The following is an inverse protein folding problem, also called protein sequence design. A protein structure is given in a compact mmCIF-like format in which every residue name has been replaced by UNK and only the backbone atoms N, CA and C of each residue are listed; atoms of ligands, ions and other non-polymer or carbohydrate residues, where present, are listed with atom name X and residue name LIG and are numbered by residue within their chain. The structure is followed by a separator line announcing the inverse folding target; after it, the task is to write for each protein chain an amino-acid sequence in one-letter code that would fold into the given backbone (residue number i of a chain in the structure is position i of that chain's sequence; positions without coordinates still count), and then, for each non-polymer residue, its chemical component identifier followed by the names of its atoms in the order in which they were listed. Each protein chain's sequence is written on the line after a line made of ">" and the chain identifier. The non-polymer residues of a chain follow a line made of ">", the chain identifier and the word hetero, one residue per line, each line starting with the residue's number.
data_IF_068766269850
#
_entry.id   IF_068766269850
#
_cell.length_a   1.000
_cell.length_b   1.000
_cell.length_c   1.000
_cell.angle_alpha   90.00
_cell.angle_beta   90.00
_cell.angle_gamma   90.00
#
_symmetry.space_group_name_H-M   'P 1'
#
loop_
_entity.id
_entity.type
_entity.pdbx_description
1 polymer ?
#
# COMPACT_ATOMS: atom_id res chain seq x y z
N UNK A 1 -0.33 -30.27 15.79
CA UNK A 1 -0.96 -30.67 14.15
C UNK A 1 0.17 -29.39 13.65
N UNK A 2 0.23 -28.04 14.07
CA UNK A 2 0.92 -27.25 13.20
C UNK A 2 2.26 -26.99 14.01
N UNK A 3 2.49 -27.00 15.23
CA UNK A 3 3.73 -27.97 15.59
C UNK A 3 4.88 -28.49 15.28
N UNK A 4 3.82 -30.19 14.73
CA UNK A 4 4.63 -30.99 14.33
C UNK A 4 4.72 -31.12 13.13
N UNK A 5 4.48 -30.40 12.15
CA UNK A 5 4.67 -30.67 10.34
C UNK A 5 5.86 -29.37 9.95
N UNK A 6 5.76 -28.41 11.10
CA UNK A 6 7.13 -27.57 11.16
C UNK A 6 8.39 -28.10 11.28
N UNK A 7 8.81 -29.57 12.22
CA UNK A 7 9.86 -29.70 12.58
C UNK A 7 9.88 -31.29 11.76
N UNK A 8 9.50 -31.30 10.41
CA UNK A 8 9.72 -32.50 10.07
C UNK A 8 10.02 -32.67 8.52
N UNK A 9 9.12 -31.83 7.88
CA UNK A 9 9.22 -31.34 6.20
C UNK A 9 10.07 -30.16 6.02
N UNK A 10 11.03 -30.59 4.60
CA UNK A 10 12.08 -29.26 4.33
C UNK A 10 11.12 -27.69 4.18
N UNK A 11 11.61 -27.15 4.14
CA UNK A 11 11.01 -25.75 3.97
C UNK A 11 10.48 -25.85 2.50
N UNK A 12 10.65 -25.63 1.52
CA UNK A 12 10.10 -25.90 -0.05
C UNK A 12 8.92 -26.76 0.07
N UNK A 13 8.88 -27.48 0.80
CA UNK A 13 7.77 -28.45 0.73
C UNK A 13 6.43 -27.89 1.78
N UNK A 14 7.08 -27.84 2.90
CA UNK A 14 5.83 -26.72 3.68
C UNK A 14 5.45 -25.66 3.28
N UNK A 15 6.17 -24.61 2.38
CA UNK A 15 5.93 -23.74 2.13
C UNK A 15 4.86 -24.11 0.75
N UNK A 16 5.18 -25.10 -0.27
CA UNK A 16 4.25 -25.72 -1.07
C UNK A 16 2.98 -25.92 -0.60
N UNK A 17 3.00 -26.45 0.67
CA UNK A 17 1.80 -26.87 1.20
C UNK A 17 1.03 -25.99 1.89
N UNK A 18 1.73 -24.84 2.49
CA UNK A 18 1.03 -23.80 3.03
C UNK A 18 0.42 -22.65 1.71
N UNK A 19 0.51 -22.79 0.62
CA UNK A 19 0.34 -21.97 -0.34
C UNK A 19 -0.82 -22.70 -0.87
N UNK A 20 -1.32 -24.20 -1.23
CA UNK A 20 -1.67 -25.09 -1.22
C UNK A 20 -3.08 -24.68 -0.52
N UNK A 21 -3.12 -24.97 0.30
CA UNK A 21 -4.16 -24.63 1.79
C UNK A 21 -4.60 -23.72 1.50
N UNK A 22 -3.79 -22.32 1.57
CA UNK A 22 -4.34 -21.02 1.44
C UNK A 22 -5.22 -20.83 0.15
N UNK A 23 -4.73 -21.75 -1.04
CA UNK A 23 -5.19 -21.40 -2.15
C UNK A 23 -6.84 -22.20 -1.92
N UNK A 24 -6.85 -23.31 -1.45
CA UNK A 24 -8.09 -24.13 -1.04
C UNK A 24 -9.34 -23.14 -0.43
N UNK A 25 -8.37 -22.28 0.97
CA UNK A 25 -9.70 -21.48 1.65
C UNK A 25 -9.74 -20.07 0.71
N UNK A 26 -9.03 -19.99 -0.33
CA UNK A 26 -9.40 -18.63 -0.72
C UNK A 26 -10.72 -18.83 -2.19
N UNK A 27 -10.60 -20.42 -2.26
CA UNK A 27 -11.66 -20.65 -3.43
C UNK A 27 -13.47 -19.90 -3.00
N UNK A 28 -13.71 -20.11 -1.90
CA UNK A 28 -14.89 -19.37 -1.25
C UNK A 28 -15.54 -17.77 -1.97
N UNK A 29 -14.22 -17.00 -1.80
CA UNK A 29 -13.91 -15.59 -2.04
C UNK A 29 -13.72 -15.62 -3.45
N UNK A 30 -13.28 -15.92 -4.45
CA UNK A 30 -13.19 -16.01 -5.81
C UNK A 30 -14.31 -15.21 -6.52
N UNK A 31 -15.43 -16.09 -6.47
CA UNK A 31 -16.82 -15.79 -7.22
C UNK A 31 -17.12 -14.70 -6.97
N UNK A 32 -17.08 -14.60 -5.43
CA UNK A 32 -17.54 -12.40 -5.37
C UNK A 32 -16.24 -11.62 -5.49
N UNK A 33 -14.80 -12.01 -5.36
CA UNK A 33 -13.76 -11.16 -6.03
C UNK A 33 -13.97 -11.07 -7.40
N UNK A 34 -14.74 -11.23 -8.32
CA UNK A 34 -14.31 -11.52 -9.81
C UNK A 34 -16.28 -11.16 -10.42
N UNK A 35 -16.98 -11.83 -9.93
CA UNK A 35 -18.47 -11.28 -10.36
C UNK A 35 -19.30 -10.19 -9.72
N UNK A 36 -18.93 -9.98 -8.14
CA UNK A 36 -19.60 -8.81 -7.26
C UNK A 36 -19.88 -7.71 -8.40
N UNK A 37 -20.78 -7.09 -9.04
CA UNK A 37 -21.09 -5.70 -9.66
C UNK A 37 -19.83 -4.81 -9.58
N UNK A 38 -19.94 -4.34 -8.04
CA UNK A 38 -18.78 -3.59 -7.94
C UNK A 38 -17.50 -3.69 -8.55
N UNK A 39 -16.84 -5.02 -8.42
CA UNK A 39 -15.73 -5.64 -8.83
C UNK A 39 -15.30 -5.65 -10.35
N UNK A 40 -16.25 -6.30 -11.12
CA UNK A 40 -16.71 -5.66 -12.67
C UNK A 40 -16.46 -4.64 -12.81
N UNK A 41 -17.15 -3.60 -11.79
CA UNK A 41 -17.07 -2.18 -12.40
C UNK A 41 -15.94 -1.52 -12.28
N UNK A 42 -14.95 -1.85 -10.97
CA UNK A 42 -13.55 -1.86 -10.96
C UNK A 42 -12.82 -2.68 -11.82
N UNK A 43 -12.64 -3.30 -12.33
CA UNK A 43 -11.90 -4.36 -13.13
C UNK A 43 -11.77 -3.47 -14.66
N UNK A 44 -13.12 -3.29 -14.94
CA UNK A 44 -13.17 -2.27 -16.38
C UNK A 44 -12.51 -1.11 -16.45
N UNK A 45 -12.93 -0.12 -15.00
CA UNK A 45 -12.27 0.90 -15.23
C UNK A 45 -11.04 0.71 -15.10
N UNK A 46 -10.40 -0.20 -14.16
CA UNK A 46 -8.90 -0.36 -13.54
C UNK A 46 -7.80 -0.26 -15.10
N UNK A 47 -8.40 -0.79 -16.04
CA UNK A 47 -8.09 -0.86 -17.73
C UNK A 47 -7.71 0.47 -18.36
N UNK A 48 -9.06 1.58 -17.64
CA UNK A 48 -8.37 3.07 -18.19
C UNK A 48 -7.22 3.75 -17.77
N UNK A 49 -6.85 2.90 -16.42
CA UNK A 49 -4.93 3.02 -15.76
C UNK A 49 -4.32 3.02 -16.69
N UNK A 50 -4.22 2.15 -17.48
CA UNK A 50 -2.72 1.24 -18.01
C UNK A 50 -2.26 1.94 -18.79
N UNK A 51 -0.59 2.59 -18.80
CA UNK A 51 0.31 3.18 -18.92
C UNK A 51 -0.33 4.87 -19.37
N UNK A 52 -1.20 5.19 -18.55
CA UNK A 52 -1.76 6.95 -19.00
C UNK A 52 -0.33 7.50 -17.94
N UNK A 53 0.43 7.45 -17.62
CA UNK A 53 1.36 8.09 -17.22
C UNK A 53 2.85 7.96 -18.27
N UNK A 54 2.72 7.11 -19.00
CA UNK A 54 4.22 7.03 -19.51
C UNK A 54 4.77 8.02 -19.82
N UNK A 55 6.47 7.79 -19.79
CA UNK A 55 7.50 8.52 -19.23
C UNK A 55 7.71 9.41 -18.37
N UNK A 56 6.48 9.77 -17.24
CA UNK A 56 6.47 10.86 -16.20
C UNK A 56 6.86 10.37 -15.05
N UNK A 57 6.75 11.21 -14.23
CA UNK A 57 7.76 10.42 -12.51
C UNK A 57 6.07 10.48 -11.51
N UNK A 58 6.75 9.82 -10.75
CA UNK A 58 5.63 10.35 -9.51
C UNK A 58 5.77 10.32 -8.31
N UNK A 59 5.89 10.67 -7.37
CA UNK A 59 5.68 10.92 -5.80
C UNK A 59 5.02 9.75 -5.25
N UNK A 60 5.66 8.63 -4.34
CA UNK A 60 4.19 7.83 -3.21
C UNK A 60 5.27 8.45 -1.83
N UNK A 61 3.76 8.92 -1.18
CA UNK A 61 3.79 9.77 0.33
C UNK A 61 3.07 8.51 1.30
N UNK A 62 4.54 8.68 1.82
CA UNK A 62 4.33 7.43 3.13
C UNK A 62 3.63 8.24 4.21
N UNK A 63 3.56 7.88 5.19
CA UNK A 63 2.66 8.10 6.54
C UNK A 63 3.86 8.48 7.56
N UNK A 64 5.17 8.53 7.44
CA UNK A 64 6.16 8.23 8.71
C UNK A 64 6.01 10.02 8.92
N UNK A 65 7.10 10.26 10.04
CA UNK A 65 7.59 11.40 10.79
C UNK A 65 8.74 12.07 10.13
N UNK A 66 9.08 11.98 9.42
CA UNK A 66 9.60 12.61 8.23
C UNK A 66 9.36 13.40 7.52
N UNK A 67 8.03 13.19 6.98
CA UNK A 67 7.09 14.15 6.41
C UNK A 67 7.00 15.61 7.31
N UNK A 68 6.85 15.57 8.57
CA UNK A 68 7.36 17.16 9.12
C UNK A 68 8.53 17.60 8.80
N UNK A 69 9.58 17.22 8.17
CA UNK A 69 10.56 17.39 7.84
C UNK A 69 10.86 17.87 6.31
N UNK A 70 9.63 17.55 5.71
CA UNK A 70 9.51 17.83 3.85
C UNK A 70 8.97 18.61 4.00
N UNK A 71 9.34 19.61 2.70
CA UNK A 71 8.79 20.63 2.16
C UNK A 71 7.77 20.03 1.11
N UNK A 72 6.22 19.60 1.34
CA UNK A 72 5.72 18.65 0.60
C UNK A 72 4.98 19.94 -0.31
N UNK A 73 4.83 21.34 -0.31
CA UNK A 73 5.13 22.28 -1.24
C UNK A 73 5.19 22.50 -2.55
N UNK A 74 6.32 21.78 -2.60
CA UNK A 74 7.02 21.23 -3.88
C UNK A 74 5.81 20.04 -4.52
N UNK A 75 5.71 19.65 -4.12
CA UNK A 75 4.49 18.58 -5.09
C UNK A 75 3.71 18.80 -5.11
N UNK A 76 2.67 20.14 -5.29
CA UNK A 76 1.77 20.68 -5.77
C UNK A 76 1.26 20.27 -7.13
N UNK A 77 2.69 20.41 -8.10
CA UNK A 77 2.47 19.71 -9.46
C UNK A 77 2.81 18.68 -9.72
N UNK A 78 3.11 17.73 -9.06
CA UNK A 78 3.61 16.46 -9.30
C UNK A 78 2.87 15.27 -9.26
N UNK A 79 2.42 14.46 -9.71
CA UNK A 79 2.07 13.30 -9.79
C UNK A 79 1.97 12.74 -7.91
N UNK A 80 0.95 12.47 -7.66
CA UNK A 80 1.08 11.63 -6.16
C UNK A 80 0.14 10.82 -5.71
N UNK A 81 0.78 9.83 -4.84
CA UNK A 81 0.07 8.52 -4.58
C UNK A 81 0.06 8.99 -2.86
N UNK A 82 -1.20 9.19 -2.38
CA UNK A 82 -1.43 9.28 -1.10
C UNK A 82 -1.69 7.81 -0.04
N UNK A 83 -1.89 7.86 0.87
CA UNK A 83 -2.24 6.26 1.29
C UNK A 83 -2.48 6.76 2.76
N UNK A 84 -3.34 5.34 3.42
CA UNK A 84 -4.35 5.33 4.32
C UNK A 84 -4.77 6.90 5.11
N UNK A 85 -3.99 6.93 6.16
CA UNK A 85 -4.78 8.74 6.30
C UNK A 85 -3.94 9.82 6.44
N UNK A 86 -3.26 9.60 5.01
CA UNK A 86 -2.32 11.10 4.42
C UNK A 86 -3.30 11.95 4.23
N UNK A 87 -4.61 11.56 4.00
CA UNK A 87 -5.82 12.91 4.47
C UNK A 87 -5.69 14.23 5.39
N UNK A 88 -5.53 13.18 6.07
CA UNK A 88 -5.15 14.41 7.56
C UNK A 88 -4.20 15.63 7.33
N UNK A 89 -3.67 15.41 6.29
CA UNK A 89 -2.32 16.37 5.78
C UNK A 89 -3.14 17.66 4.75
N UNK A 90 -4.25 17.21 4.04
CA UNK A 90 -4.68 17.93 3.26
C UNK A 90 -5.12 19.57 3.04
N UNK A 91 -5.94 19.53 4.35
CA UNK A 91 -6.14 21.12 4.93
C UNK A 91 -5.09 21.81 5.55
N UNK A 92 -3.68 21.21 5.59
CA UNK A 92 -2.47 22.13 5.76
C UNK A 92 -1.64 22.57 4.48
N UNK A 93 -1.51 21.25 3.61
CA UNK A 93 -1.07 21.39 2.35
C UNK A 93 -1.86 22.23 1.07
N UNK A 94 -2.86 22.41 1.43
CA UNK A 94 -4.01 22.98 0.08
C UNK A 94 -4.03 22.63 -1.07
N UNK A 95 -3.75 21.16 -0.90
CA UNK A 95 -4.14 20.55 -1.68
C UNK A 95 -4.00 19.09 -1.50
N UNK A 96 -4.73 17.95 -2.66
CA UNK A 96 -4.86 16.88 -2.69
C UNK A 96 -3.87 15.89 -3.09
N UNK A 97 -3.72 14.83 -2.98
CA UNK A 97 -2.74 13.70 -4.07
C UNK A 97 -3.35 13.21 -4.74
N UNK A 98 -3.20 13.29 -5.78
CA UNK A 98 -3.35 12.65 -7.82
C UNK A 98 -4.17 11.37 -7.16
N UNK A 99 -3.98 10.44 -6.36
CA UNK A 99 -3.91 9.39 -6.16
C UNK A 99 -4.14 8.89 -4.73
N UNK A 100 -5.23 8.16 -4.09
CA UNK A 100 -5.26 7.14 -2.83
C UNK A 100 -5.19 5.94 -2.84
N UNK A 101 -4.53 5.39 -2.29
CA UNK A 101 -4.44 3.78 -1.72
C UNK A 101 -4.62 3.24 -0.60
N UNK A 102 -5.41 2.36 -0.28
CA UNK A 102 -5.61 1.71 1.19
C UNK A 102 -5.93 0.54 1.39
N UNK A 103 -5.09 -0.18 2.07
CA UNK A 103 -5.42 -1.90 2.11
C UNK A 103 -5.57 -2.40 3.64
N UNK A 104 -4.86 -2.19 4.15
CA UNK A 104 -5.04 -2.29 5.46
C UNK A 104 -6.62 -2.12 5.95
N UNK A 105 -7.07 -4.03 6.05
CA UNK A 105 -8.77 -3.65 6.51
C UNK A 105 -8.95 -2.87 8.08
N UNK A 106 -8.10 -2.50 8.85
CA UNK A 106 -8.37 -1.75 9.95
C UNK A 106 -8.84 -0.80 10.02
N UNK A 107 -7.50 0.46 9.18
CA UNK A 107 -7.15 1.67 8.69
C UNK A 107 -9.03 1.38 7.74
N UNK A 108 -9.29 0.88 7.09
CA UNK A 108 -10.55 1.25 5.74
C UNK A 108 -11.94 1.17 6.83
N UNK A 109 -11.94 0.28 7.69
CA UNK A 109 -13.27 -0.35 8.76
C UNK A 109 -13.43 1.07 9.73
N UNK A 110 -12.76 1.69 10.01
CA UNK A 110 -12.30 2.60 10.56
C UNK A 110 -12.48 4.30 10.22
N UNK A 111 -12.38 4.49 8.92
CA UNK A 111 -12.20 5.63 7.96
C UNK A 111 -12.72 5.37 6.67
N UNK A 112 -13.94 4.81 7.14
CA UNK A 112 -14.52 4.08 5.63
C UNK A 112 -15.31 5.25 5.05
N UNK A 113 -16.05 5.88 6.14
CA UNK A 113 -16.58 7.40 5.84
C UNK A 113 -15.92 8.44 5.23
N UNK A 114 -15.03 8.84 6.22
CA UNK A 114 -13.73 9.78 5.57
C UNK A 114 -12.87 8.94 4.20
N UNK A 115 -12.56 8.66 4.06
CA UNK A 115 -12.29 7.74 2.60
C UNK A 115 -13.32 7.29 1.43
N UNK A 116 -14.60 7.38 1.82
CA UNK A 116 -15.48 7.58 0.88
C UNK A 116 -15.86 9.24 0.28
N UNK A 117 -15.89 10.28 1.42
CA UNK A 117 -15.64 11.30 0.67
C UNK A 117 -14.42 12.31 -0.11
N UNK A 118 -13.31 11.43 0.02
CA UNK A 118 -12.20 12.34 -0.79
C UNK A 118 -12.88 12.14 -2.00
N UNK A 119 -12.41 13.06 -2.47
CA UNK A 119 -12.94 13.77 -4.38
C UNK A 119 -11.75 13.25 -5.14
N UNK A 120 -11.15 11.80 -4.75
CA UNK A 120 -9.73 12.06 -5.68
C UNK A 120 -9.69 10.40 -6.43
N UNK A 121 -8.85 9.93 -7.29
CA UNK A 121 -9.45 8.44 -7.48
C UNK A 121 -8.31 7.64 -6.62
N UNK A 122 -9.13 6.70 -5.78
CA UNK A 122 -9.38 5.88 -4.93
C UNK A 122 -9.04 4.72 -4.99
N UNK A 123 -7.63 3.19 -4.52
CA UNK A 123 -7.32 2.41 -4.72
C UNK A 123 -7.72 1.49 -3.67
N UNK A 124 -8.90 0.96 -3.36
CA UNK A 124 -9.13 -0.25 -2.24
C UNK A 124 -8.91 -1.58 -2.31
N UNK A 125 -8.42 -2.18 -1.36
CA UNK A 125 -8.93 -3.22 -0.52
C UNK A 125 -10.47 -3.92 -0.70
N UNK A 126 -10.57 -4.43 -2.04
CA UNK A 126 -11.81 -5.13 -2.27
C UNK A 126 -12.38 -6.04 -0.46
N UNK A 127 -11.29 -6.59 -0.01
CA UNK A 127 -11.63 -7.25 1.09
C UNK A 127 -12.11 -6.54 1.96
N UNK A 128 -12.45 -4.90 1.93
CA UNK A 128 -12.88 -4.53 2.88
C UNK A 128 -14.30 -3.08 2.13
N UNK A 129 -15.23 -4.07 1.19
CA UNK A 129 -15.90 -3.56 0.14
C UNK A 129 -17.39 -3.57 0.77
N UNK A 130 -17.54 -4.71 1.99
CA UNK A 130 -18.58 -4.62 3.43
C UNK A 130 -18.60 -3.45 4.28
N UNK A 131 -17.56 -2.42 4.37
CA UNK A 131 -17.46 -1.17 5.10
C UNK A 131 -17.87 0.28 4.45
N UNK A 132 -18.20 -0.04 3.51
CA UNK A 132 -18.59 1.02 2.32
C UNK A 132 -19.98 0.52 1.92
N UNK A 133 -21.21 1.63 2.37
CA UNK A 133 -22.37 1.59 2.06
C UNK A 133 -23.02 1.48 0.55
N UNK A 134 -22.26 1.96 -0.53
CA UNK A 134 -22.10 2.78 -1.29
C UNK A 134 -20.96 2.33 -2.01
N UNK A 135 -20.40 2.31 -3.69
CA UNK A 135 -19.07 2.25 -4.28
C UNK A 135 -19.30 4.13 -4.60
N UNK A 136 -18.18 5.10 -4.04
CA UNK A 136 -18.39 6.29 -4.33
C UNK A 136 -17.39 5.64 -6.15
N UNK A 137 -17.93 6.71 -6.89
CA UNK A 137 -18.11 6.80 -8.40
C UNK A 137 -16.27 6.92 -8.43
N UNK A 138 -15.40 7.53 -7.74
CA UNK A 138 -14.03 7.45 -7.84
C UNK A 138 -13.18 6.17 -7.41
N UNK A 139 -13.78 5.36 -6.81
CA UNK A 139 -13.31 4.26 -5.65
C UNK A 139 -13.41 3.14 -7.29
N UNK A 140 -12.09 2.65 -7.13
CA UNK A 140 -11.84 1.54 -7.46
C UNK A 140 -10.94 0.28 -6.53
N UNK A 141 -12.00 -1.09 -6.74
CA UNK A 141 -11.39 -1.75 -5.63
C UNK A 141 -10.61 -2.70 -6.26
N UNK A 142 -9.40 -3.25 -5.29
CA UNK A 142 -8.34 -3.90 -6.00
C UNK A 142 -8.63 -5.48 -5.25
N UNK A 143 -8.19 -6.21 -5.82
CA UNK A 143 -7.96 -7.72 -5.25
C UNK A 143 -7.14 -8.43 -5.04
N UNK A 144 -6.85 -7.76 -3.32
CA UNK A 144 -5.64 -7.83 -2.71
C UNK A 144 -5.26 -9.31 -1.79
N UNK A 145 -4.42 -9.46 -1.65
CA UNK A 145 -4.07 -11.02 -0.66
C UNK A 145 -2.32 -10.87 -0.04
N UNK A 146 -2.39 -11.08 1.37
CA UNK A 146 -0.87 -11.89 1.66
C UNK A 146 -0.51 -12.81 1.25
N UNK A 147 -1.11 -13.40 0.28
CA UNK A 147 0.31 -14.66 0.48
C UNK A 147 0.21 -15.17 -1.32
N UNK A 148 1.46 -15.63 -1.65
CA UNK A 148 2.00 -15.84 -2.61
C UNK A 148 2.66 -14.83 -2.90
N UNK A 149 4.00 -14.54 -2.61
CA UNK A 149 4.65 -13.54 -2.81
C UNK A 149 4.89 -12.85 -4.31
N UNK A 150 4.32 -12.46 -5.12
CA UNK A 150 4.78 -11.64 -6.57
C UNK A 150 4.54 -10.24 -6.61
N UNK A 151 5.21 -9.83 -7.88
CA UNK A 151 4.88 -8.50 -7.98
C UNK A 151 3.75 -8.34 -9.44
N UNK A 152 2.39 -8.07 -9.34
CA UNK A 152 1.88 -7.83 -10.22
C UNK A 152 2.42 -6.83 -11.74
N UNK A 153 2.25 -6.92 -12.29
CA UNK A 153 1.91 -6.51 -13.52
C UNK A 153 1.22 -5.77 -14.31
N UNK A 154 -0.81 -6.73 -13.50
CA UNK A 154 -1.77 -6.15 -14.43
C UNK A 154 -2.33 -6.34 -12.95
N UNK A 155 -2.89 -4.84 -12.81
CA UNK A 155 -3.95 -4.52 -11.49
C UNK A 155 -5.28 -5.28 -11.66
N UNK A 156 -5.76 -5.77 -12.96
CA UNK A 156 -7.18 -6.34 -12.84
C UNK A 156 -6.96 -7.30 -12.65
N UNK A 157 -5.98 -8.16 -12.08
CA UNK A 157 -6.12 -9.24 -11.53
C UNK A 157 -5.67 -9.40 -9.60
N UNK A 158 -5.41 -10.35 -9.37
CA UNK A 158 -5.08 -10.53 -7.64
C UNK A 158 -3.59 -9.79 -7.64
N UNK A 159 -3.21 -9.04 -6.68
CA UNK A 159 -2.32 -8.35 -6.01
C UNK A 159 -1.37 -8.72 -4.66
N UNK A 160 -0.40 -8.68 -4.90
CA UNK A 160 0.04 -9.10 -3.46
C UNK A 160 0.82 -7.88 -2.90
N UNK A 161 0.06 -7.99 -1.55
CA UNK A 161 0.48 -6.71 -0.89
C UNK A 161 1.52 -6.38 -0.08
N UNK A 162 2.38 -8.06 -0.24
CA UNK A 162 3.75 -7.65 0.72
C UNK A 162 3.72 -6.76 1.99
N UNK A 163 3.15 -6.90 2.83
CA UNK A 163 2.43 -6.20 4.19
C UNK A 163 2.44 -4.95 3.98
N UNK A 164 2.21 -4.21 3.21
CA UNK A 164 2.68 -2.17 3.54
C UNK A 164 1.61 -1.75 2.30
N UNK A 165 1.05 -0.87 2.20
CA UNK A 165 -0.02 -0.10 1.45
C UNK A 165 1.20 0.48 0.11
N UNK A 166 2.62 0.90 0.62
CA UNK A 166 3.32 1.36 -0.26
C UNK A 166 3.64 0.48 -1.60
N UNK A 167 3.78 -1.06 -1.07
CA UNK A 167 4.42 -1.79 -2.31
C UNK A 167 2.73 -1.95 -3.24
N UNK A 168 2.05 -2.14 -2.56
CA UNK A 168 0.37 -1.79 -3.28
C UNK A 168 0.60 -0.47 -4.50
N UNK A 169 1.08 0.33 -3.98
CA UNK A 169 0.87 2.06 -4.53
C UNK A 169 2.50 2.07 -6.10
N UNK A 170 3.12 1.01 -5.51
CA UNK A 170 4.35 0.55 -6.32
C UNK A 170 3.88 0.03 -7.30
N UNK A 171 2.82 -0.95 -7.50
CA UNK A 171 2.34 -1.89 -8.24
C UNK A 171 1.46 -0.89 -9.56
N UNK A 172 0.74 -0.50 -8.45
CA UNK A 172 0.28 1.14 -9.19
C UNK A 172 1.08 1.28 -9.95
N UNK A 173 2.08 2.42 -9.72
CA UNK A 173 2.47 3.09 -10.10
C UNK A 173 2.95 2.67 -11.84
N UNK A 174 3.78 1.30 -11.11
CA UNK A 174 4.38 0.85 -12.66
C UNK A 174 2.90 0.15 -13.73
N UNK A 175 2.51 -0.05 -13.30
CA UNK A 175 0.47 -0.37 -14.31
C UNK A 175 0.69 0.89 -14.91
N UNK A 176 0.56 1.56 -14.48
CA UNK A 176 0.19 3.58 -15.01
C UNK A 176 0.99 3.77 -15.75
N UNK A 177 2.14 3.11 -15.75
CA UNK A 177 3.08 3.12 -16.75
C UNK A 177 4.23 4.55 -16.21
N UNK A 178 4.49 5.15 -14.92
CA UNK A 178 5.92 5.51 -14.27
C UNK A 178 6.58 5.31 -14.76
N UNK A 179 7.75 5.98 -15.29
CA UNK A 179 8.93 5.68 -15.58
C UNK A 179 10.24 5.55 -14.14
N UNK A 180 9.64 6.98 -13.14
CA UNK A 180 10.38 7.13 -12.09
C UNK A 180 9.10 7.19 -11.17
N UNK A 181 9.87 6.37 -9.97
CA UNK A 181 8.59 6.82 -8.87
C UNK A 181 9.67 7.42 -7.32
N UNK A 182 9.13 7.94 -6.77
CA UNK A 182 10.33 8.51 -5.90
C UNK A 182 9.33 8.63 -4.51
N UNK A 183 10.15 7.46 -3.83
CA UNK A 183 9.42 7.44 -2.09
C UNK A 183 9.51 9.09 -1.13
N UNK A 184 8.40 9.69 -0.15
CA UNK A 184 8.90 9.92 0.52
C UNK A 184 8.09 9.36 1.91
N UNK A 185 8.65 10.02 2.94
CA UNK A 185 7.72 9.19 4.27
C UNK A 185 8.12 8.03 4.86
N UNK A 186 8.50 7.17 3.64
CA UNK A 186 8.59 6.00 4.08
C UNK A 186 10.29 5.57 5.26
N UNK A 187 9.79 5.95 6.13
CA UNK A 187 10.89 6.11 7.49
C UNK A 187 11.32 4.94 7.81
N UNK A 188 10.55 3.59 7.63
CA UNK A 188 10.90 2.06 7.98
C UNK A 188 11.16 1.61 9.00
N UNK A 189 10.59 2.84 10.43
CA UNK A 189 11.64 2.80 11.65
C UNK A 189 10.08 3.10 12.50
N UNK A 190 9.67 1.95 13.13
CA UNK A 190 8.77 1.79 14.12
C UNK A 190 9.53 1.94 15.85
N UNK A 191 8.69 2.94 16.84
CA UNK A 191 9.08 2.50 17.92
C UNK A 191 8.56 1.33 18.78
N UNK A 192 6.89 0.57 18.19
CA UNK A 192 6.63 -0.10 18.61
C UNK A 192 6.73 -1.78 18.23
N UNK A 193 7.53 -2.39 19.09
CA UNK A 193 7.83 -3.83 18.95
C UNK A 193 6.45 -4.86 19.42
N UNK A 194 6.90 -6.07 18.80
CA UNK A 194 5.61 -6.75 18.85
C UNK A 194 5.61 -8.10 17.75
N UNK A 195 4.85 -9.32 17.84
CA UNK A 195 4.82 -9.59 16.59
C UNK A 195 3.86 -9.04 15.33
N UNK A 196 4.50 -9.42 14.57
CA UNK A 196 4.48 -8.69 12.72
C UNK A 196 2.54 -9.03 12.43
N UNK A 197 1.97 -7.74 12.25
CA UNK A 197 0.33 -8.03 12.16
C UNK A 197 -0.72 -8.23 13.01
N UNK A 198 -0.22 -8.80 14.63
CA UNK A 198 -0.77 -8.53 15.56
C UNK A 198 -1.49 -6.99 15.66
N UNK A 199 -2.96 -7.03 15.80
CA UNK A 199 -3.99 -6.13 16.45
C UNK A 199 -3.08 -5.56 17.71
N UNK A 200 -3.57 -4.04 17.77
CA UNK A 200 -3.35 -3.23 19.19
C UNK A 200 -4.29 -1.89 18.97
N UNK A 201 -4.57 -1.86 20.32
CA UNK A 201 -5.19 -0.79 20.64
C UNK A 201 -4.35 0.48 21.13
N UNK A 202 -4.67 1.40 20.23
CA UNK A 202 -3.56 2.88 20.93
C UNK A 202 -4.77 3.15 21.90
N UNK A 203 -3.29 3.44 22.56
CA UNK A 203 -3.71 4.18 24.37
C UNK A 203 -3.41 5.52 24.21
N UNK A 204 -2.93 6.19 23.11
CA UNK A 204 -2.45 7.82 23.21
C UNK A 204 -2.28 8.51 22.02
N UNK A 205 -1.19 8.99 21.75
CA UNK A 205 -1.11 9.71 20.65
C UNK A 205 0.18 8.87 19.85
N UNK A 206 0.01 9.30 18.40
CA UNK A 206 1.02 8.01 17.80
C UNK A 206 2.25 8.91 17.08
N UNK A 207 3.57 8.19 17.73
CA UNK A 207 4.84 8.50 17.58
C UNK A 207 4.97 8.18 16.33
N UNK A 208 4.73 7.20 15.26
CA UNK A 208 5.14 6.56 14.10
C UNK A 208 4.57 7.22 13.58
N UNK A 209 3.91 8.33 13.04
CA UNK A 209 3.21 8.79 11.98
C UNK A 209 3.05 10.37 11.74
N UNK A 210 3.06 11.09 10.85
CA UNK A 210 3.37 12.79 10.84
C UNK A 210 2.09 13.21 11.86
N UNK A 211 1.02 12.67 12.03
CA UNK A 211 -0.09 13.28 13.15
C UNK A 211 0.37 12.32 14.23
N UNK A 212 0.19 12.97 15.28
CA UNK A 212 -0.13 12.59 16.24
C UNK A 212 -1.40 12.14 16.63
N UNK A 213 -2.85 12.14 15.74
CA UNK A 213 -4.03 11.41 16.04
C UNK A 213 -4.27 10.53 14.96
N UNK A 214 -3.02 9.89 13.90
CA UNK A 214 -3.14 9.05 12.89
C UNK A 214 -3.07 7.96 13.29
N UNK A 215 -3.23 7.10 14.59
CA UNK A 215 -3.16 6.12 15.36
C UNK A 215 -3.73 6.90 16.94
N UNK A 216 -4.54 7.38 16.88
CA UNK A 216 -5.29 8.29 18.10
C UNK A 216 -5.89 7.23 19.06
N UNK A 217 -6.05 7.50 20.40
CA UNK A 217 -6.59 6.90 21.73
C UNK A 217 -7.62 6.42 20.99
N UNK A 218 -7.79 4.75 21.66
CA UNK A 218 -8.53 3.84 20.92
C UNK A 218 -8.42 2.86 19.25
N UNK A 219 -8.01 3.72 18.30
CA UNK A 219 -7.61 3.39 16.83
C UNK A 219 -7.26 2.13 17.29
N UNK A 220 -7.61 0.76 16.02
CA UNK A 220 -7.43 -0.83 16.59
C UNK A 220 -6.12 -0.47 14.97
N UNK A 221 -5.11 -0.98 15.49
CA UNK A 221 -4.29 -1.01 13.89
C UNK A 221 -3.33 -2.20 14.27
N UNK A 222 -2.30 -2.39 13.11
CA UNK A 222 -1.24 -3.63 13.08
C UNK A 222 0.20 -3.45 13.44
N UNK A 223 0.81 -4.22 14.07
CA UNK A 223 2.13 -4.03 14.42
C UNK A 223 2.94 -4.03 13.26
N UNK A 224 4.37 -3.55 12.26
CA UNK A 224 4.26 -3.60 11.03
C UNK A 224 5.32 -4.92 11.11
N UNK A 225 4.87 -5.63 9.73
CA UNK A 225 5.60 -6.40 9.10
C UNK A 225 7.08 -6.10 8.03
N UNK A 226 8.05 -5.71 9.19
CA UNK A 226 9.26 -5.07 8.01
C UNK A 226 9.71 -6.16 7.27
N UNK A 227 10.21 -7.39 7.79
CA UNK A 227 10.82 -8.25 6.94
C UNK A 227 10.17 -8.75 5.33
N UNK A 228 8.15 -8.89 5.38
CA UNK A 228 7.55 -8.80 4.43
C UNK A 228 7.68 -7.59 3.08
N UNK A 229 7.67 -6.74 4.16
CA UNK A 229 7.99 -5.12 3.35
C UNK A 229 9.27 -5.52 2.28
N UNK A 230 9.94 -5.52 3.20
CA UNK A 230 11.20 -5.40 2.70
C UNK A 230 11.42 -6.92 1.11
N UNK A 231 10.42 -7.86 1.35
CA UNK A 231 10.50 -8.98 0.28
C UNK A 231 10.09 -8.06 -0.89
N UNK A 232 8.61 -7.16 -0.50
CA UNK A 232 7.42 -6.61 -1.47
C UNK A 232 8.33 -5.54 -2.23
N UNK A 233 9.14 -4.63 -1.46
CA UNK A 233 10.01 -3.95 -2.03
C UNK A 233 11.44 -4.20 -3.00
N UNK A 234 11.85 -5.03 -2.90
CA UNK A 234 12.83 -6.44 -3.50
C UNK A 234 12.20 -6.67 -4.54
N UNK A 235 10.97 -7.37 -4.49
CA UNK A 235 10.13 -7.64 -6.00
C UNK A 235 9.95 -6.37 -6.93
N UNK A 236 9.60 -4.96 -6.20
CA UNK A 236 9.49 -3.96 -7.16
C UNK A 236 10.30 -3.67 -7.53
N UNK A 237 11.63 -3.58 -7.04
CA UNK A 237 13.17 -2.77 -7.04
C UNK A 237 13.35 -3.50 -8.77
N UNK A 238 13.18 -5.16 -8.20
CA UNK A 238 13.43 -5.96 -9.82
C UNK A 238 13.22 -5.65 -11.06
N UNK A 239 11.25 -5.37 -10.76
CA UNK A 239 10.49 -5.33 -11.65
C UNK A 239 10.52 -4.04 -12.52
N UNK A 240 10.99 -3.14 -11.76
CA UNK A 240 11.23 -2.01 -12.58
C UNK A 240 12.71 -1.64 -13.18
N UNK A 241 13.41 -2.30 -12.31
CA UNK A 241 15.28 -2.35 -13.43
C UNK A 241 14.61 -3.13 -14.21
N UNK A 242 14.82 -4.50 -14.26
CA UNK A 242 13.63 -5.34 -16.01
C UNK A 242 12.84 -4.48 -16.86
N UNK A 243 12.12 -3.17 -16.18
CA UNK A 243 11.68 -2.31 -17.23
C UNK A 243 12.09 -1.57 -18.06
N UNK A 244 13.64 -1.36 -17.02
CA UNK A 244 14.48 -0.27 -17.42
C UNK A 244 13.62 0.89 -16.64
N UNK A 245 13.22 1.49 -15.79
CA UNK A 245 12.45 1.73 -14.93
C UNK A 245 13.24 2.14 -13.53
N UNK A 246 12.97 3.29 -12.62
CA UNK A 246 13.29 3.18 -11.43
C UNK A 246 12.64 3.51 -10.22
N UNK A 247 12.54 3.11 -9.28
CA UNK A 247 12.20 3.45 -7.74
C UNK A 247 13.82 4.47 -7.18
N UNK A 248 13.18 5.77 -6.65
CA UNK A 248 14.33 6.26 -5.59
C UNK A 248 13.84 6.45 -4.08
N UNK A 249 14.44 6.43 -2.88
CA UNK A 249 14.05 6.83 -2.08
C UNK A 249 14.32 8.17 -1.33
N UNK A 250 13.82 9.25 -1.43
CA UNK A 250 14.37 10.81 -0.72
C UNK A 250 13.36 10.57 0.82
N UNK A 251 13.20 9.83 1.06
CA UNK A 251 12.64 9.81 2.35
C UNK A 251 14.08 10.35 3.59
N UNK A 252 13.93 11.80 4.27
CA UNK A 252 14.46 12.51 5.01
C UNK A 252 14.75 11.54 6.22
N UNK A 253 15.69 11.09 6.61
CA UNK A 253 16.38 10.29 7.79
C UNK A 253 15.77 8.47 7.82
N UNK A 254 15.21 8.36 6.56
CA UNK A 254 14.70 6.81 6.40
C UNK A 254 15.50 5.93 6.91
N UNK A 255 15.29 4.80 7.52
CA UNK A 255 15.77 3.66 7.32
C UNK A 255 16.22 2.41 6.24
N UNK A 256 14.75 2.90 5.00
CA UNK A 256 14.48 1.80 4.32
C UNK A 256 16.29 1.83 3.35
N UNK A 257 16.67 0.64 2.80
CA UNK A 257 17.89 0.52 2.21
C UNK A 257 17.83 -0.50 0.66
N UNK A 258 16.18 -0.92 0.60
CA UNK A 258 15.93 -1.43 -0.29
C UNK A 258 16.36 -0.59 -1.94
N UNK A 259 15.82 0.56 -1.91
CA UNK A 259 16.05 1.52 -2.91
C UNK A 259 17.08 2.32 -2.55
N UNK A 260 17.55 3.08 -4.50
CA UNK A 260 18.53 4.10 -4.03
C UNK A 260 17.97 5.02 -3.57
N UNK A 261 18.93 5.80 -2.13
CA UNK A 261 18.28 7.48 -1.85
C UNK A 261 18.88 8.39 -2.77
N UNK A 262 18.35 9.21 -2.58
CA UNK A 262 18.64 10.64 -3.47
C UNK A 262 18.14 11.82 -2.13
N UNK A 263 19.06 12.99 -2.12
CA UNK A 263 18.45 13.84 -1.53
C UNK A 263 17.01 15.08 -2.29
N UNK A 264 16.36 14.52 -1.28
CA UNK A 264 15.02 15.40 -1.91
C UNK A 264 14.93 16.62 -2.17
N UNK A 265 16.01 18.02 -1.56
CA UNK A 265 15.87 19.29 -2.32
C UNK A 265 16.56 19.31 -3.62
N UNK A 266 17.51 18.29 -4.07
CA UNK A 266 17.54 17.70 -5.70
C UNK A 266 17.00 17.56 -7.12
N UNK A 267 15.58 17.04 -6.59
CA UNK A 267 14.70 16.83 -7.13
C UNK A 267 13.84 17.77 -8.00
N UNK A 268 14.23 19.01 -7.44
CA UNK A 268 13.65 20.69 -7.73
C UNK A 268 14.38 21.88 -8.35
#
# INVERSE_FOLDING_TARGET
>A
MKQILKSVLPDPVLQAFKNSYDAIRRLPQVPDAYLHPWRRKSRARMVEYYNVHRGERCFIIGNGPSLKQTDLSRLKNEFTFGMNRIYLLFPELGFTTTYFVSINNLVIEQCAEEIAALPIPKFIAWHANRHFQRMPEDMIFLYTTYTGPQFAYDMTRRIWEGATVTNVALQLAFYMGFEQVILIGVDHNFTSKGEANKTVVSTGDDPNHFDPRYFGKGFRWQLPDLDTSEIGYTLAREAYRKAGREVLDATVGGKLTIFPKVEYKSLF
#
